data_IF_631964981817
#
_entry.id   IF_631964981817
#
_cell.length_a   1.000
_cell.length_b   1.000
_cell.length_c   1.000
_cell.angle_alpha   90.00
_cell.angle_beta   90.00
_cell.angle_gamma   90.00
#
_symmetry.space_group_name_H-M   'P 1'
#
loop_
_entity.id
_entity.type
_entity.pdbx_description
1 polymer ?
#
# COMPACT_ATOMS: atom_id res chain seq x y z
N UNK A 1 -35.06 58.75 -24.88
CA UNK A 1 -33.88 57.49 -25.15
C UNK A 1 -32.83 57.84 -25.05
N UNK A 2 -32.51 58.20 -23.90
CA UNK A 2 -31.04 58.33 -23.67
C UNK A 2 -30.29 59.21 -22.18
N UNK A 3 -31.48 58.43 -21.13
CA UNK A 3 -30.90 58.14 -20.12
C UNK A 3 -30.58 56.41 -19.65
N UNK A 4 -30.30 55.41 -20.20
CA UNK A 4 -30.18 54.14 -20.17
C UNK A 4 -29.12 53.75 -21.18
N UNK A 5 -28.44 54.45 -21.71
CA UNK A 5 -26.75 54.13 -22.16
C UNK A 5 -25.98 54.33 -21.38
N UNK A 6 -26.13 55.31 -20.57
CA UNK A 6 -24.96 55.71 -19.68
C UNK A 6 -24.16 54.98 -18.04
N UNK A 7 -25.78 54.08 -18.17
CA UNK A 7 -25.64 52.98 -16.57
C UNK A 7 -24.80 51.93 -17.25
N UNK A 8 -25.50 51.13 -18.67
CA UNK A 8 -24.66 49.67 -19.16
C UNK A 8 -22.87 50.16 -19.08
N UNK A 9 -22.39 51.31 -19.32
CA UNK A 9 -21.22 51.83 -20.01
C UNK A 9 -20.87 51.91 -18.74
N UNK A 10 -20.71 52.36 -17.33
CA UNK A 10 -20.34 51.99 -16.23
C UNK A 10 -20.27 50.64 -15.65
N UNK A 11 -21.74 50.08 -16.00
CA UNK A 11 -21.45 48.66 -15.21
C UNK A 11 -20.10 47.83 -15.96
N UNK A 12 -19.84 47.95 -17.00
CA UNK A 12 -18.62 46.95 -18.12
C UNK A 12 -17.05 47.00 -17.83
N UNK A 13 -17.07 48.41 -16.87
CA UNK A 13 -15.52 48.66 -16.77
C UNK A 13 -15.85 48.68 -14.73
N UNK A 14 -16.34 47.92 -14.35
CA UNK A 14 -16.22 47.30 -13.17
C UNK A 14 -16.15 45.80 -13.30
N UNK A 15 -16.89 45.22 -14.51
CA UNK A 15 -16.48 43.80 -14.70
C UNK A 15 -15.10 43.30 -14.80
N UNK A 16 -14.69 44.50 -15.91
CA UNK A 16 -13.12 44.14 -16.62
C UNK A 16 -11.79 44.32 -15.48
N UNK A 17 -12.35 45.04 -14.33
CA UNK A 17 -11.12 45.18 -13.23
C UNK A 17 -11.49 43.80 -11.88
N UNK A 18 -12.08 43.16 -12.36
CA UNK A 18 -12.04 41.77 -11.43
C UNK A 18 -11.43 41.16 -11.97
N UNK A 19 -10.95 40.69 -13.21
CA UNK A 19 -10.03 39.79 -14.09
C UNK A 19 -8.68 39.98 -13.78
N UNK A 20 -8.18 40.56 -13.19
CA UNK A 20 -6.66 40.84 -12.59
C UNK A 20 -5.90 41.02 -11.22
N UNK A 21 -6.81 40.44 -10.16
CA UNK A 21 -6.23 39.86 -9.37
C UNK A 21 -5.57 38.48 -8.97
N UNK A 22 -4.57 38.58 -10.01
CA UNK A 22 -3.94 37.27 -9.93
C UNK A 22 -3.81 36.74 -8.42
N UNK A 23 -4.86 35.72 -8.42
CA UNK A 23 -4.41 35.26 -6.67
C UNK A 23 -3.23 34.54 -6.41
N UNK A 24 -2.57 35.29 -5.38
CA UNK A 24 -1.57 34.52 -4.94
C UNK A 24 -1.88 33.12 -4.83
N UNK A 25 -1.13 32.20 -5.69
CA UNK A 25 -1.31 30.79 -5.16
C UNK A 25 -1.24 30.58 -3.84
N UNK A 26 -1.71 30.64 -3.23
CA UNK A 26 -1.99 29.68 -2.06
C UNK A 26 -1.48 28.55 -2.36
N UNK A 27 0.42 28.42 -2.39
CA UNK A 27 0.89 27.09 -1.91
C UNK A 27 0.06 26.85 -0.15
N UNK A 28 -1.00 26.08 -0.22
CA UNK A 28 -1.45 25.30 0.76
C UNK A 28 -0.23 24.50 0.78
N UNK A 29 0.80 24.42 0.90
CA UNK A 29 1.92 23.36 1.64
C UNK A 29 0.50 22.05 2.11
N UNK A 30 1.16 20.99 1.58
CA UNK A 30 0.12 20.32 1.98
C UNK A 30 -0.32 20.33 3.84
N UNK A 31 -0.92 20.58 4.19
CA UNK A 31 -1.13 20.23 5.96
C UNK A 31 0.23 19.49 6.18
N UNK A 32 1.60 19.43 6.45
CA UNK A 32 2.06 18.76 6.71
C UNK A 32 1.35 17.90 7.92
N UNK A 33 1.16 16.65 7.00
CA UNK A 33 0.50 15.51 7.81
C UNK A 33 1.39 15.15 9.06
N UNK A 34 0.31 15.19 10.43
CA UNK A 34 1.44 14.72 11.11
C UNK A 34 1.95 13.71 11.20
N UNK A 35 3.44 14.09 11.30
CA UNK A 35 4.46 12.84 10.83
C UNK A 35 3.84 11.24 12.01
N UNK A 36 2.75 10.66 11.96
CA UNK A 36 2.42 9.53 12.36
C UNK A 36 3.27 8.82 12.79
N UNK A 37 4.04 9.07 13.69
CA UNK A 37 5.11 8.55 14.38
C UNK A 37 4.94 7.31 14.89
N UNK A 38 5.02 5.83 13.59
CA UNK A 38 5.02 4.65 14.08
C UNK A 38 5.64 4.05 15.33
N UNK A 39 5.16 3.25 16.46
CA UNK A 39 5.54 3.13 17.68
C UNK A 39 6.27 1.35 17.09
N UNK A 40 7.73 1.74 17.40
CA UNK A 40 8.73 0.02 17.12
C UNK A 40 8.08 -0.49 17.90
N UNK A 41 8.13 -2.10 17.50
CA UNK A 41 7.59 -3.38 18.11
C UNK A 41 8.23 -3.69 18.84
N UNK A 42 7.78 -3.46 20.43
CA UNK A 42 8.61 -3.72 21.49
C UNK A 42 8.14 -5.58 21.94
N UNK A 43 7.69 -5.93 21.25
CA UNK A 43 6.67 -6.97 21.75
C UNK A 43 6.08 -7.64 20.33
N UNK A 44 6.13 -9.03 20.28
CA UNK A 44 5.14 -9.52 18.85
C UNK A 44 4.56 -10.32 19.60
N UNK A 45 3.28 -10.21 19.24
CA UNK A 45 1.88 -10.35 19.77
C UNK A 45 1.25 -11.03 18.45
N UNK A 46 0.23 -12.43 19.03
CA UNK A 46 -0.74 -13.15 18.29
C UNK A 46 -1.73 -12.21 18.07
N UNK A 47 -2.55 -12.15 16.50
CA UNK A 47 -3.37 -11.23 16.63
C UNK A 47 -2.98 -9.85 16.19
N UNK A 48 -2.22 -9.03 16.30
CA UNK A 48 -1.20 -7.83 15.97
C UNK A 48 -0.64 -8.17 14.91
N UNK A 49 -1.34 -6.67 14.07
CA UNK A 49 -0.55 -6.52 11.97
C UNK A 49 0.58 -5.58 12.59
N UNK A 50 1.43 -6.01 11.88
CA UNK A 50 2.90 -5.27 11.74
C UNK A 50 2.96 -4.77 10.71
N UNK A 51 3.81 -3.38 10.32
CA UNK A 51 4.26 -3.02 8.94
C UNK A 51 5.97 -3.70 9.29
N UNK A 52 6.75 -3.81 8.13
CA UNK A 52 7.83 -3.65 7.88
C UNK A 52 8.33 -2.63 7.48
N UNK A 53 9.58 -1.71 8.31
CA UNK A 53 10.23 -0.57 7.56
C UNK A 53 8.84 0.49 7.88
N UNK A 54 10.01 1.69 7.89
CA UNK A 54 9.17 2.86 8.14
C UNK A 54 8.71 4.06 7.11
N UNK A 55 9.54 3.95 5.87
CA UNK A 55 9.28 5.08 4.87
C UNK A 55 7.87 5.38 4.06
N UNK A 56 7.11 6.20 4.49
CA UNK A 56 5.48 6.47 4.67
C UNK A 56 5.50 6.41 2.79
N UNK A 57 6.82 7.06 1.97
CA UNK A 57 6.40 6.60 0.67
C UNK A 57 6.97 5.54 -0.10
N UNK A 58 6.87 4.62 0.36
CA UNK A 58 7.44 3.18 -0.18
C UNK A 58 6.21 2.57 -0.59
N UNK A 59 5.39 2.66 -1.55
CA UNK A 59 4.27 1.99 -2.10
C UNK A 59 4.59 1.01 -1.91
N UNK A 60 5.61 -0.14 -1.54
CA UNK A 60 5.74 -1.28 -1.39
C UNK A 60 5.38 -2.11 0.37
N UNK A 61 3.62 -2.14 0.50
CA UNK A 61 4.22 -2.06 1.87
C UNK A 61 3.64 -3.45 2.43
N UNK A 62 4.85 -4.01 3.26
CA UNK A 62 5.27 -5.01 3.79
C UNK A 62 4.62 -5.35 4.89
N UNK A 63 3.58 -6.32 5.10
CA UNK A 63 2.76 -6.48 6.54
C UNK A 63 2.86 -7.83 6.79
N UNK A 64 3.39 -8.03 8.54
CA UNK A 64 2.91 -9.58 8.91
C UNK A 64 1.79 -9.48 9.82
N UNK A 65 1.55 -10.66 10.23
CA UNK A 65 0.63 -11.05 11.84
C UNK A 65 0.83 -12.73 12.18
N UNK A 66 1.04 -12.45 13.17
CA UNK A 66 1.04 -14.24 13.91
C UNK A 66 -0.44 -14.27 14.08
N UNK A 67 -1.25 -15.52 13.38
CA UNK A 67 -2.37 -15.26 13.27
C UNK A 67 -2.64 -16.03 14.65
N UNK A 68 -1.89 -17.54 15.18
CA UNK A 68 -1.93 -18.04 16.24
C UNK A 68 -0.73 -18.87 17.26
N UNK A 69 -0.24 -19.50 17.90
CA UNK A 69 0.74 -19.97 17.96
C UNK A 69 2.26 -20.48 17.07
N UNK A 70 1.79 -20.98 16.04
CA UNK A 70 2.45 -21.45 15.10
C UNK A 70 2.22 -20.93 14.01
N UNK A 71 1.08 -20.08 13.39
CA UNK A 71 0.70 -19.64 11.58
C UNK A 71 1.38 -18.21 12.01
N UNK A 72 1.53 -17.49 10.36
CA UNK A 72 1.28 -16.03 10.32
C UNK A 72 0.95 -16.02 9.26
N UNK A 73 1.04 -14.60 8.95
CA UNK A 73 0.36 -14.46 7.63
C UNK A 73 1.26 -13.64 7.22
N UNK A 74 1.83 -13.03 5.75
CA UNK A 74 2.29 -12.26 5.74
C UNK A 74 1.97 -11.43 3.99
N UNK A 75 1.72 -9.71 3.65
CA UNK A 75 1.15 -9.48 2.80
C UNK A 75 2.21 -8.18 2.25
N UNK A 76 2.48 -8.19 1.01
CA UNK A 76 3.29 -7.26 0.04
C UNK A 76 1.78 -6.75 -0.74
N UNK A 77 1.45 -5.70 -0.40
CA UNK A 77 0.65 -4.97 -0.83
C UNK A 77 1.22 -4.01 -1.97
N UNK A 78 0.82 -3.88 -3.16
CA UNK A 78 1.33 -3.45 -4.05
C UNK A 78 0.30 -2.38 -5.34
N UNK A 79 -1.19 -2.63 -4.58
CA UNK A 79 -2.38 -2.19 -5.38
C UNK A 79 -2.32 -1.17 -5.33
N UNK A 80 -1.13 -0.39 -4.57
CA UNK A 80 -2.38 1.25 -4.58
C UNK A 80 -1.78 2.30 -5.45
N UNK A 81 -1.15 1.68 -6.55
CA UNK A 81 -0.95 3.08 -7.77
C UNK A 81 -1.71 3.76 -8.72
N UNK A 82 -1.57 4.57 -8.54
CA UNK A 82 -2.99 5.48 -9.46
C UNK A 82 -2.36 4.84 -11.04
N UNK A 83 -3.28 5.42 -11.84
CA UNK A 83 -3.38 5.21 -13.49
C UNK A 83 -2.11 5.41 -13.88
N UNK A 84 -1.87 7.30 -13.57
CA UNK A 84 -0.67 7.61 -13.88
C UNK A 84 0.35 7.32 -13.88
N UNK A 85 0.61 6.70 -12.06
CA UNK A 85 2.16 6.13 -11.55
C UNK A 85 2.31 4.86 -12.36
N UNK A 86 1.29 4.12 -13.01
CA UNK A 86 0.85 2.81 -13.91
C UNK A 86 1.45 3.30 -14.87
N UNK A 87 1.20 3.68 -15.75
CA UNK A 87 1.07 4.26 -16.81
C UNK A 87 2.97 5.57 -17.24
N UNK A 88 3.37 5.43 -15.90
CA UNK A 88 4.81 5.92 -16.19
C UNK A 88 5.72 4.80 -16.06
N UNK A 89 4.93 3.89 -14.81
CA UNK A 89 5.92 2.63 -15.41
C UNK A 89 5.98 1.68 -16.09
N UNK A 90 4.80 1.61 -17.06
CA UNK A 90 4.75 0.96 -18.33
C UNK A 90 5.23 1.63 -19.72
N UNK A 91 5.47 3.18 -19.55
CA UNK A 91 6.05 3.89 -20.60
C UNK A 91 7.48 3.71 -20.71
N UNK A 92 8.15 2.66 -20.33
CA UNK A 92 9.75 1.73 -20.26
C UNK A 92 8.91 0.82 -20.91
N UNK A 93 9.43 0.97 -22.45
CA UNK A 93 9.71 -0.14 -23.78
C UNK A 93 10.52 -1.48 -23.29
N UNK A 94 11.39 -1.20 -22.22
CA UNK A 94 11.75 -2.73 -21.55
C UNK A 94 11.17 -3.62 -20.67
N UNK A 95 10.09 -2.42 -20.04
CA UNK A 95 9.31 -2.86 -18.75
C UNK A 95 8.25 -4.33 -19.69
N UNK A 96 7.97 -5.00 -18.68
CA UNK A 96 7.32 -5.70 -19.36
C UNK A 96 5.49 -4.96 -18.50
N UNK A 97 4.41 -4.69 -18.68
CA UNK A 97 3.41 -4.66 -18.42
C UNK A 97 3.10 -4.38 -16.68
N UNK A 98 3.03 -3.64 -15.98
CA UNK A 98 2.82 -3.43 -14.57
C UNK A 98 1.25 -3.26 -14.44
N UNK A 99 0.74 -4.45 -13.54
CA UNK A 99 -0.38 -4.00 -13.26
C UNK A 99 -0.19 -4.30 -11.38
N UNK A 100 -1.42 -3.41 -10.83
CA UNK A 100 -1.67 -3.49 -9.29
C UNK A 100 -1.51 -5.02 -9.00
N UNK A 101 -0.86 -5.03 -8.00
CA UNK A 101 -0.69 -6.57 -7.25
C UNK A 101 -0.63 -6.62 -5.38
N UNK A 102 -1.13 -7.69 -5.56
CA UNK A 102 -0.98 -8.21 -3.73
C UNK A 102 -0.80 -9.51 -3.77
N UNK A 103 0.46 -9.74 -2.93
CA UNK A 103 1.24 -10.99 -2.74
C UNK A 103 0.62 -11.77 -1.04
N UNK A 104 -0.11 -12.66 -0.83
CA UNK A 104 -0.50 -12.98 0.29
C UNK A 104 0.00 -14.29 0.50
N UNK A 105 0.39 -14.27 1.39
CA UNK A 105 1.53 -15.61 2.11
C UNK A 105 0.81 -15.78 3.10
N UNK A 106 0.38 -17.42 3.75
CA UNK A 106 0.44 -18.12 4.75
C UNK A 106 1.70 -18.84 5.00
N UNK A 107 1.73 -18.99 5.98
CA UNK A 107 3.31 -20.20 6.43
C UNK A 107 3.12 -20.44 8.20
N UNK A 108 4.23 -21.01 8.67
CA UNK A 108 4.08 -21.51 9.94
C UNK A 108 5.88 -20.47 10.43
N UNK A 109 5.57 -20.72 11.82
CA UNK A 109 6.80 -20.23 12.29
C UNK A 109 6.96 -20.65 13.99
N UNK A 110 8.84 -20.55 13.71
CA UNK A 110 9.18 -21.36 15.22
C UNK A 110 9.39 -19.82 16.20
N UNK A 111 9.79 -20.33 17.10
CA UNK A 111 10.53 -19.50 17.84
C UNK A 111 11.29 -19.65 18.90
N UNK A 112 12.85 -18.91 19.26
CA UNK A 112 13.95 -19.74 19.30
C UNK A 112 14.27 -18.55 20.18
N UNK A 113 14.25 -18.24 21.57
CA UNK A 113 14.41 -17.33 22.43
C UNK A 113 13.24 -16.17 22.12
N UNK A 114 14.12 -15.06 21.75
CA UNK A 114 12.92 -13.50 21.44
C UNK A 114 12.79 -13.78 19.91
N UNK A 115 13.63 -14.88 18.97
CA UNK A 115 14.17 -14.63 17.56
C UNK A 115 12.90 -15.78 17.06
N UNK A 116 12.27 -15.34 16.31
CA UNK A 116 11.49 -16.00 15.47
C UNK A 116 11.75 -15.83 13.59
N UNK A 117 11.39 -17.31 12.97
CA UNK A 117 11.82 -17.42 12.07
C UNK A 117 10.42 -18.06 11.55
N UNK A 118 10.34 -17.34 9.99
CA UNK A 118 9.37 -17.23 9.37
C UNK A 118 8.80 -18.20 8.26
N UNK A 119 8.86 -19.25 7.93
CA UNK A 119 8.44 -20.21 6.79
C UNK A 119 7.67 -20.06 5.92
N UNK A 120 7.28 -19.31 4.67
CA UNK A 120 6.17 -19.63 3.66
C UNK A 120 5.64 -20.73 3.53
N UNK A 121 4.58 -21.39 3.11
CA UNK A 121 4.03 -22.37 2.67
C UNK A 121 2.96 -22.35 1.95
N UNK A 122 2.14 -21.60 1.38
CA UNK A 122 1.23 -21.57 0.42
C UNK A 122 1.34 -19.40 0.25
N UNK A 123 1.56 -19.20 -1.41
CA UNK A 123 1.25 -17.72 -1.40
C UNK A 123 0.17 -17.83 -2.60
N UNK A 124 -0.68 -16.55 -2.68
CA UNK A 124 -1.63 -16.26 -3.63
C UNK A 124 -0.62 -14.48 -4.13
N UNK A 125 -0.85 -14.41 -5.57
CA UNK A 125 -0.16 -13.48 -5.88
C UNK A 125 -1.74 -13.24 -7.01
N UNK A 126 -2.22 -12.21 -6.51
CA UNK A 126 -3.55 -11.52 -7.16
C UNK A 126 -3.03 -10.27 -7.73
N UNK A 127 -3.48 -10.34 -8.87
CA UNK A 127 -3.27 -9.24 -10.00
C UNK A 127 -4.85 -8.58 -10.24
N UNK A 128 -5.01 -6.99 -10.81
CA UNK A 128 -6.11 -6.20 -10.96
C UNK A 128 -5.62 -5.68 -12.49
N UNK A 129 -6.75 -5.86 -12.94
CA UNK A 129 -6.05 -4.90 -14.29
C UNK A 129 -5.99 -3.60 -14.70
N UNK A 130 -6.46 -2.38 -13.40
CA UNK A 130 -5.96 -1.39 -12.78
C UNK A 130 -6.78 -0.53 -11.60
N UNK A 131 -6.25 0.32 -11.27
CA UNK A 131 -6.58 0.74 -9.89
C UNK A 131 -8.24 0.85 -9.53
N UNK A 132 -8.94 0.44 -10.64
CA UNK A 132 -10.51 1.17 -10.54
C UNK A 132 -10.98 -0.32 -10.06
N UNK A 133 -10.52 -1.74 -10.34
CA UNK A 133 -10.64 -3.18 -10.24
C UNK A 133 -9.95 -3.26 -8.68
N UNK A 134 -8.87 -2.58 -7.99
CA UNK A 134 -8.91 -2.82 -6.47
C UNK A 134 -9.37 -2.00 -5.62
N UNK A 135 -10.07 -0.96 -6.07
CA UNK A 135 -11.32 -0.39 -5.31
C UNK A 135 -12.51 -1.22 -5.60
N UNK A 136 -12.46 -1.33 -6.75
CA UNK A 136 -14.31 -2.65 -6.56
C UNK A 136 -13.59 -3.96 -6.19
N UNK A 137 -12.60 -4.73 -5.77
CA UNK A 137 -12.26 -5.43 -5.05
C UNK A 137 -12.35 -6.71 -6.19
N UNK A 138 -11.78 -6.45 -7.30
CA UNK A 138 -12.03 -7.29 -8.64
C UNK A 138 -11.08 -7.92 -8.76
N UNK A 139 -10.89 -9.14 -8.51
CA UNK A 139 -9.03 -9.68 -8.67
C UNK A 139 -9.53 -10.01 -10.61
N UNK A 140 -8.75 -9.39 -11.47
CA UNK A 140 -8.35 -10.12 -12.69
C UNK A 140 -7.91 -11.39 -12.52
N UNK A 141 -6.75 -11.61 -12.00
CA UNK A 141 -5.63 -12.86 -12.16
C UNK A 141 -5.32 -13.28 -10.90
N UNK A 142 -5.18 -14.42 -10.79
CA UNK A 142 -4.28 -15.03 -9.64
C UNK A 142 -3.75 -16.08 -10.00
N UNK A 143 -2.43 -16.45 -8.89
CA UNK A 143 -1.59 -17.52 -9.20
C UNK A 143 -1.24 -17.90 -7.55
N UNK A 144 -1.83 -19.33 -7.58
CA UNK A 144 -0.98 -20.52 -6.02
C UNK A 144 0.34 -20.53 -6.23
N UNK A 145 1.13 -20.52 -5.40
CA UNK A 145 2.49 -21.19 -5.36
C UNK A 145 2.68 -21.86 -4.12
N UNK A 146 3.31 -22.86 -4.24
CA UNK A 146 3.35 -23.98 -2.30
C UNK A 146 4.99 -23.76 -2.42
N UNK A 147 5.62 -23.99 -0.86
CA UNK A 147 6.64 -24.77 -0.19
C UNK A 147 7.63 -23.42 -0.94
N UNK A 148 8.65 -23.89 -1.16
CA UNK A 148 9.91 -23.10 -1.71
C UNK A 148 9.68 -22.29 -2.92
N UNK A 149 8.10 -21.89 -3.34
CA UNK A 149 7.69 -20.88 -4.25
C UNK A 149 7.28 -20.12 -3.74
N UNK A 150 6.93 -20.29 -2.68
CA UNK A 150 5.73 -19.34 -1.74
C UNK A 150 6.58 -18.02 -1.25
N UNK A 151 7.93 -18.16 -1.26
CA UNK A 151 8.61 -16.92 -0.98
C UNK A 151 9.85 -17.34 -0.16
N UNK A 152 10.39 -16.33 0.40
CA UNK A 152 11.54 -16.74 1.47
C UNK A 152 11.14 -17.13 2.52
N UNK A 153 12.07 -17.23 3.33
CA UNK A 153 11.84 -17.18 4.76
C UNK A 153 12.89 -15.99 5.54
N UNK A 154 11.92 -15.22 6.38
CA UNK A 154 11.94 -14.70 7.23
C UNK A 154 12.46 -14.52 8.32
N UNK A 155 14.06 -13.78 9.05
CA UNK A 155 14.15 -14.51 10.59
C UNK A 155 13.81 -12.56 11.09
N UNK A 156 13.10 -13.02 12.05
CA UNK A 156 12.82 -11.51 13.58
C UNK A 156 13.52 -12.05 14.59
N UNK A 157 14.55 -10.90 14.46
CA UNK A 157 15.25 -10.83 15.44
C UNK A 157 14.73 -9.47 16.42
N UNK A 158 15.56 -9.53 17.60
CA UNK A 158 15.30 -8.84 18.85
C UNK A 158 16.23 -8.02 18.89
N UNK A 159 16.40 -6.67 18.49
CA UNK A 159 17.60 -5.60 18.80
C UNK A 159 17.28 -4.78 20.15
N UNK A 160 18.19 -3.49 20.18
CA UNK A 160 18.18 -2.61 20.85
C UNK A 160 17.17 -1.95 20.57
N UNK A 161 15.78 -1.35 21.03
CA UNK A 161 14.66 -1.05 21.25
C UNK A 161 13.52 -1.19 19.92
N UNK A 162 13.22 -2.39 19.33
CA UNK A 162 12.49 -2.76 18.81
C UNK A 162 12.97 -4.65 18.47
N UNK A 163 11.75 -4.81 17.50
CA UNK A 163 11.89 -6.22 16.62
C UNK A 163 12.44 -5.53 15.22
N UNK A 164 12.96 -6.01 14.23
CA UNK A 164 13.66 -6.15 13.22
C UNK A 164 13.69 -7.32 12.14
N UNK A 165 13.34 -7.33 10.95
CA UNK A 165 13.59 -8.45 10.05
C UNK A 165 15.36 -8.13 9.76
N UNK A 166 15.87 -9.29 9.66
CA UNK A 166 17.26 -9.38 9.85
C UNK A 166 17.26 -9.85 8.40
N UNK A 167 17.82 -9.10 7.08
CA UNK A 167 17.53 -9.88 5.60
C UNK A 167 19.12 -9.04 5.21
N UNK A 168 20.29 -9.84 5.40
CA UNK A 168 21.84 -9.76 4.86
C UNK A 168 22.79 -8.31 4.51
N UNK A 169 22.56 -7.80 5.54
CA UNK A 169 22.70 -6.17 5.81
C UNK A 169 21.99 -5.31 6.23
N UNK A 170 20.50 -5.35 5.92
CA UNK A 170 19.82 -4.30 6.23
C UNK A 170 19.00 -4.61 6.95
N UNK A 171 18.43 -4.15 8.05
CA UNK A 171 17.49 -4.24 9.15
C UNK A 171 16.21 -3.42 9.09
N UNK A 172 15.69 -4.34 8.70
CA UNK A 172 13.66 -3.61 9.35
C UNK A 172 13.15 -3.27 10.08
N UNK A 173 13.16 -2.06 10.58
CA UNK A 173 11.91 -2.12 12.19
C UNK A 173 10.98 -2.91 11.82
N UNK A 174 10.32 -2.98 12.71
CA UNK A 174 8.48 -3.59 12.73
C UNK A 174 8.15 -2.43 13.47
N UNK A 175 6.71 -2.47 13.44
CA UNK A 175 6.18 -1.26 13.65
C UNK A 175 4.46 -1.50 13.65
N UNK A 176 3.66 -1.83 14.93
CA UNK A 176 2.67 -1.95 15.48
C UNK A 176 1.34 -0.77 14.72
N UNK A 177 0.72 -1.35 13.71
CA UNK A 177 -0.51 -0.47 12.66
C UNK A 177 -1.64 -1.26 13.12
N UNK A 178 -2.53 -0.53 12.74
CA UNK A 178 -4.17 -0.74 12.60
C UNK A 178 -4.98 -1.80 11.76
N UNK A 179 -4.00 -1.78 10.68
CA UNK A 179 -4.48 -2.55 9.36
C UNK A 179 -4.87 -3.71 10.28
N UNK A 180 -6.09 -4.22 9.67
CA UNK A 180 -6.57 -5.80 9.95
C UNK A 180 -6.11 -6.78 8.39
N UNK A 181 -5.11 -7.45 8.60
CA UNK A 181 -4.44 -8.68 7.90
C UNK A 181 -6.28 -10.29 8.13
N UNK A 182 -6.32 -10.33 7.32
CA UNK A 182 -6.96 -11.71 6.72
C UNK A 182 -6.14 -12.74 7.83
N UNK A 183 -6.55 -13.79 8.13
CA UNK A 183 -5.52 -15.22 8.75
C UNK A 183 -5.25 -15.96 8.24
N UNK A 184 -5.60 -16.32 6.73
CA UNK A 184 -5.33 -17.07 5.73
C UNK A 184 -5.46 -16.40 4.31
N UNK A 185 -5.40 -17.52 3.33
CA UNK A 185 -5.64 -17.18 2.14
C UNK A 185 -7.30 -17.55 1.44
N UNK A 186 -7.53 -18.02 2.06
CA UNK A 186 -9.23 -18.60 2.05
C UNK A 186 -9.77 -16.86 2.73
N UNK A 187 -9.24 -16.57 3.57
CA UNK A 187 -9.64 -15.33 4.50
C UNK A 187 -9.98 -13.98 3.44
N UNK A 188 -8.64 -14.09 2.67
CA UNK A 188 -8.26 -12.82 2.02
C UNK A 188 -8.74 -13.15 1.00
N UNK A 189 -9.08 -14.29 -0.17
CA UNK A 189 -9.84 -14.22 -1.34
C UNK A 189 -11.09 -14.16 -0.99
N UNK A 190 -11.82 -14.08 -0.10
CA UNK A 190 -13.13 -14.12 0.64
C UNK A 190 -13.26 -12.78 0.54
N UNK A 191 -12.81 -11.89 0.55
CA UNK A 191 -12.34 -10.16 0.28
C UNK A 191 -13.14 -9.90 -1.25
N UNK A 192 -12.74 -10.83 -2.04
CA UNK A 192 -12.85 -9.96 -3.54
C UNK A 192 -13.38 -11.34 -4.21
N UNK A 193 -13.99 -10.52 -5.59
CA UNK A 193 -15.02 -11.21 -6.77
C UNK A 193 -14.07 -11.42 -7.37
N UNK A 194 -13.90 -12.49 -8.23
CA UNK A 194 -12.95 -13.04 -9.01
C UNK A 194 -13.32 -12.98 -10.64
N UNK A 195 -13.00 -12.51 -11.28
CA UNK A 195 -13.45 -11.99 -12.46
C UNK A 195 -12.27 -12.05 -13.84
N UNK A 196 -12.08 -13.53 -14.13
CA UNK A 196 -10.88 -13.45 -15.03
C UNK A 196 -10.66 -12.90 -16.01
N UNK A 197 -9.88 -11.77 -16.77
CA UNK A 197 -9.26 -11.32 -17.46
C UNK A 197 -8.09 -11.85 -17.80
N UNK A 198 -7.55 -11.75 -19.95
CA UNK A 198 -6.03 -11.63 -20.03
C UNK A 198 -5.70 -10.60 -19.69
N UNK A 199 -4.59 -10.19 -18.77
CA UNK A 199 -3.84 -9.47 -18.74
C UNK A 199 -2.71 -9.09 -19.97
N UNK A 200 -2.72 -8.49 -20.66
CA UNK A 200 -1.69 -7.74 -22.04
C UNK A 200 -0.12 -7.71 -20.93
#
# INVERSE_FOLDING_TARGET
MKKYIVICMVLCTFLLAACQAKSPKNSSKPKQSETVRLEKAKTLEVGITYKLGDDFNDLNTFYVKLTDDKHYVYMIDHSHYTQDELDEINADEDSVDYYPVIHFTEGEYTREGENITLTPKKRVITEFKDPQHVKDKIIASKRLSDKDKAGRTLTIVKEDGGYVENNQGNSLSLYKIAKKLPNSIDDFLAQYDYQPEELE
#
